data_IF_601840134830
#
_entry.id   IF_601840134830
#
_cell.length_a   1.000
_cell.length_b   1.000
_cell.length_c   1.000
_cell.angle_alpha   90.00
_cell.angle_beta   90.00
_cell.angle_gamma   90.00
#
_symmetry.space_group_name_H-M   'P 1'
#
loop_
_entity.id
_entity.type
_entity.pdbx_description
1 polymer ?
#
# COMPACT_ATOMS: atom_id res chain seq x y z
N UNK A 1 -6.47 26.21 15.57
CA UNK A 1 -6.71 24.52 15.30
C UNK A 1 -8.20 24.16 14.84
N UNK A 2 -8.78 24.54 14.47
CA UNK A 2 -10.29 23.47 13.73
C UNK A 2 -9.76 24.09 11.92
N UNK A 3 -9.13 24.82 11.86
CA UNK A 3 -8.26 25.39 9.97
C UNK A 3 -7.00 24.26 10.06
N UNK A 4 -6.85 24.00 10.73
CA UNK A 4 -5.10 22.97 10.47
C UNK A 4 -5.79 21.68 10.50
N UNK A 5 -6.40 21.20 11.01
CA UNK A 5 -6.73 19.71 10.88
C UNK A 5 -7.87 19.66 9.72
N UNK A 6 -8.69 20.44 9.22
CA UNK A 6 -9.11 21.03 8.07
C UNK A 6 -8.44 20.53 6.78
N UNK A 7 -7.28 21.47 7.15
CA UNK A 7 -6.06 21.68 5.61
C UNK A 7 -5.33 20.24 5.70
N UNK A 8 -4.89 19.43 6.76
CA UNK A 8 -4.53 18.42 6.37
C UNK A 8 -5.11 16.96 5.36
N UNK A 9 -6.72 17.07 6.19
CA UNK A 9 -7.64 16.43 5.58
C UNK A 9 -8.22 16.58 4.35
N UNK A 10 -8.16 18.03 3.53
CA UNK A 10 -7.70 18.64 2.24
C UNK A 10 -6.57 17.74 1.33
N UNK A 11 -5.55 17.73 1.83
CA UNK A 11 -4.62 17.50 1.49
C UNK A 11 -4.49 15.60 1.59
N UNK A 12 -4.81 15.44 2.30
CA UNK A 12 -5.16 13.89 2.08
C UNK A 12 -6.28 13.50 1.06
N UNK A 13 -7.47 14.09 0.68
CA UNK A 13 -8.63 14.17 0.00
C UNK A 13 -7.51 14.55 -2.26
N UNK A 14 -6.79 15.38 -1.81
CA UNK A 14 -5.66 15.97 -3.05
C UNK A 14 -4.74 14.44 -2.61
N UNK A 15 -4.70 13.71 -2.58
CA UNK A 15 -3.74 12.68 -2.26
C UNK A 15 -4.35 11.75 -2.79
N UNK A 16 -5.40 11.01 -2.46
CA UNK A 16 -6.20 10.21 -2.63
C UNK A 16 -7.24 9.95 -3.84
N UNK A 17 -7.31 11.76 -4.87
CA UNK A 17 -7.65 11.89 -5.44
C UNK A 17 -6.88 12.10 -6.15
N UNK A 18 -5.32 12.12 -6.54
CA UNK A 18 -4.28 11.91 -7.55
C UNK A 18 -3.96 10.30 -8.03
N UNK A 19 -4.50 9.21 -6.66
CA UNK A 19 -4.15 8.04 -6.47
C UNK A 19 -5.06 7.36 -7.36
N UNK A 20 -6.34 8.02 -7.20
CA UNK A 20 -7.33 7.85 -8.27
C UNK A 20 -7.52 8.17 -9.62
N UNK A 21 -6.63 9.38 -9.88
CA UNK A 21 -6.87 9.64 -11.40
C UNK A 21 -5.29 8.67 -11.94
N UNK A 22 -4.34 8.40 -11.01
CA UNK A 22 -3.37 7.43 -12.07
C UNK A 22 -4.20 6.24 -11.90
N UNK A 23 -5.29 5.38 -10.89
CA UNK A 23 -5.95 4.72 -10.89
C UNK A 23 -6.70 4.67 -12.27
N UNK A 24 -7.58 5.54 -13.00
CA UNK A 24 -8.17 5.85 -13.63
C UNK A 24 -8.17 5.65 -15.62
N UNK A 25 -6.64 6.65 -15.37
CA UNK A 25 -5.48 6.76 -16.35
C UNK A 25 -5.26 5.02 -16.96
N UNK A 26 -4.62 4.27 -16.46
CA UNK A 26 -4.51 3.03 -16.27
C UNK A 26 -5.40 1.98 -16.07
N UNK A 27 -6.71 2.14 -15.35
CA UNK A 27 -7.39 1.10 -15.51
C UNK A 27 -8.41 1.47 -16.91
N UNK A 28 -8.05 2.17 -17.65
CA UNK A 28 -8.51 2.20 -19.61
C UNK A 28 -7.86 0.45 -19.94
N UNK A 29 -7.04 0.30 -19.45
CA UNK A 29 -6.41 -1.14 -20.00
C UNK A 29 -7.73 -2.67 -19.57
N UNK A 30 -8.24 -3.22 -20.39
CA UNK A 30 -9.61 -3.67 -20.06
C UNK A 30 -9.04 -4.50 -19.17
N UNK A 31 -9.99 -4.63 -17.70
CA UNK A 31 -10.17 -5.64 -16.86
C UNK A 31 -9.91 -7.07 -17.12
N UNK A 32 -10.54 -7.51 -18.85
CA UNK A 32 -9.76 -8.77 -19.57
C UNK A 32 -9.12 -9.19 -19.91
N UNK A 33 -7.99 -7.99 -19.62
CA UNK A 33 -6.19 -8.63 -20.06
C UNK A 33 -5.93 -9.11 -19.15
N UNK A 34 -5.91 -8.41 -17.45
CA UNK A 34 -5.18 -8.80 -16.20
C UNK A 34 -6.28 -9.98 -15.82
N UNK A 35 -7.44 -10.24 -15.71
CA UNK A 35 -8.09 -11.39 -15.60
C UNK A 35 -7.81 -12.53 -16.61
N UNK A 36 -6.78 -12.44 -18.07
CA UNK A 36 -7.01 -13.81 -19.00
C UNK A 36 -5.13 -13.47 -18.32
N UNK A 37 -4.61 -12.52 -18.08
CA UNK A 37 -2.78 -12.94 -17.28
C UNK A 37 -3.09 -13.90 -16.00
N UNK A 38 -3.74 -12.99 -15.16
CA UNK A 38 -3.75 -14.19 -13.91
C UNK A 38 -4.16 -15.67 -13.89
N UNK A 39 -5.41 -15.95 -14.63
CA UNK A 39 -5.92 -16.99 -15.18
C UNK A 39 -5.07 -17.93 -15.57
N UNK A 40 -4.02 -17.54 -16.82
CA UNK A 40 -2.87 -18.08 -17.61
C UNK A 40 -1.84 -18.27 -16.86
N UNK A 41 -1.29 -17.38 -16.51
CA UNK A 41 -0.12 -17.71 -15.82
C UNK A 41 0.17 -17.77 -14.12
N UNK A 42 -0.65 -18.45 -13.48
CA UNK A 42 -0.96 -18.97 -12.01
C UNK A 42 -0.31 -20.34 -11.76
N UNK A 43 0.05 -21.20 -12.69
CA UNK A 43 0.23 -22.34 -12.18
C UNK A 43 1.52 -22.61 -11.28
N UNK A 44 2.27 -21.82 -11.88
CA UNK A 44 3.14 -22.07 -10.64
C UNK A 44 3.34 -20.77 -9.81
N UNK A 45 3.45 -20.96 -8.71
CA UNK A 45 3.66 -19.72 -7.78
C UNK A 45 4.56 -18.44 -7.92
N UNK A 46 6.04 -18.55 -8.51
CA UNK A 46 6.81 -17.34 -8.68
C UNK A 46 6.16 -16.48 -10.00
N UNK A 47 5.15 -17.69 -11.32
CA UNK A 47 4.62 -16.31 -12.39
C UNK A 47 3.39 -16.43 -11.43
N UNK A 48 2.42 -16.59 -10.38
CA UNK A 48 1.68 -15.71 -9.69
C UNK A 48 2.24 -15.01 -9.67
N UNK A 49 3.05 -14.72 -8.70
CA UNK A 49 3.97 -13.51 -8.03
C UNK A 49 4.22 -12.47 -8.65
N UNK A 50 4.76 -12.53 -10.29
CA UNK A 50 5.42 -11.90 -11.05
C UNK A 50 4.04 -10.88 -11.66
N UNK A 51 2.51 -11.90 -11.77
CA UNK A 51 1.50 -11.35 -12.07
C UNK A 51 0.75 -10.54 -11.06
N UNK A 52 0.71 -10.76 -9.63
CA UNK A 52 0.70 -10.44 -9.08
C UNK A 52 0.93 -8.99 -8.58
N UNK A 53 2.49 -8.66 -8.85
CA UNK A 53 3.27 -7.35 -8.80
C UNK A 53 2.97 -6.53 -9.99
N UNK A 54 2.91 -7.48 -11.37
CA UNK A 54 2.73 -6.70 -12.43
C UNK A 54 0.95 -5.90 -12.68
N UNK A 55 0.18 -6.63 -12.34
CA UNK A 55 -1.39 -6.48 -12.14
C UNK A 55 -1.48 -5.17 -10.76
N UNK A 56 -0.79 -5.29 -9.78
CA UNK A 56 -0.66 -4.51 -8.45
C UNK A 56 -0.12 -3.50 -9.35
N UNK A 57 1.09 -3.69 -9.71
CA UNK A 57 1.94 -1.68 -10.59
C UNK A 57 1.21 -0.92 -11.35
N UNK A 58 0.81 -1.91 -12.02
CA UNK A 58 -0.66 -1.39 -13.09
C UNK A 58 -1.85 -0.61 -12.60
N UNK A 59 -2.55 -1.50 -11.30
CA UNK A 59 -4.02 -0.86 -11.26
C UNK A 59 -3.71 -0.11 -10.03
N UNK A 60 -2.72 0.29 -9.72
CA UNK A 60 -1.97 0.80 -8.28
C UNK A 60 -2.93 0.50 -7.27
N UNK A 61 -3.26 -0.22 -6.88
CA UNK A 61 -4.00 -1.13 -5.69
C UNK A 61 -4.17 -2.65 -5.60
N UNK A 62 -3.70 -3.14 -4.56
CA UNK A 62 -3.10 -4.42 -4.33
C UNK A 62 -4.68 -4.64 -3.35
N UNK A 63 -5.38 -3.64 -2.84
CA UNK A 63 -6.65 -4.52 -2.88
C UNK A 63 -7.89 -4.63 -3.66
N UNK A 64 -7.31 -4.17 -5.00
CA UNK A 64 -8.09 -4.42 -5.66
C UNK A 64 -7.68 -5.79 -6.55
N UNK A 65 -6.40 -6.56 -6.62
CA UNK A 65 -6.15 -7.30 -7.06
C UNK A 65 -6.60 -8.66 -6.28
N UNK A 66 -6.42 -8.40 -5.03
CA UNK A 66 -6.97 -8.84 -3.77
C UNK A 66 -8.26 -9.21 -3.96
N UNK A 67 -9.32 -8.12 -4.37
CA UNK A 67 -10.79 -8.45 -4.28
C UNK A 67 -10.53 -9.51 -5.62
N UNK A 68 -10.02 -9.08 -6.97
CA UNK A 68 -10.18 -10.09 -7.79
C UNK A 68 -9.64 -10.92 -7.71
N UNK A 69 -8.74 -11.33 -6.78
CA UNK A 69 -8.61 -12.55 -6.90
C UNK A 69 -9.30 -13.46 -6.03
N UNK A 70 -9.83 -13.23 -4.96
CA UNK A 70 -10.86 -13.39 -4.50
C UNK A 70 -12.35 -13.84 -5.35
N UNK A 71 -12.53 -12.77 -5.88
CA UNK A 71 -14.14 -13.14 -6.68
C UNK A 71 -13.40 -14.25 -7.94
N UNK A 72 -12.51 -14.61 -8.63
CA UNK A 72 -11.82 -15.83 -8.94
C UNK A 72 -11.68 -16.94 -8.50
N UNK A 73 -11.68 -17.03 -7.22
CA UNK A 73 -11.57 -18.43 -6.51
C UNK A 73 -12.91 -18.32 -6.22
N UNK A 74 -14.20 -16.70 -5.65
CA UNK A 74 -15.31 -17.80 -5.24
C UNK A 74 -16.31 -18.36 -6.06
N UNK A 75 -15.74 -17.70 -8.31
CA UNK A 75 -16.44 -18.45 -8.97
C UNK A 75 -15.93 -19.92 -9.16
N UNK A 76 -14.71 -20.47 -8.69
CA UNK A 76 -14.20 -21.41 -9.44
C UNK A 76 -13.41 -21.38 -11.13
N UNK A 77 -13.00 -20.73 -11.01
CA UNK A 77 -12.37 -20.11 -11.84
C UNK A 77 -10.82 -20.37 -12.02
N UNK A 78 -10.19 -20.09 -10.32
CA UNK A 78 -8.95 -20.31 -9.78
C UNK A 78 -9.14 -21.22 -8.68
N UNK A 79 -8.26 -22.26 -8.21
CA UNK A 79 -7.87 -22.76 -6.98
C UNK A 79 -7.38 -21.91 -6.19
N UNK A 80 -8.14 -21.32 -5.20
CA UNK A 80 -7.24 -21.09 -3.50
C UNK A 80 -5.47 -20.88 -3.61
N UNK A 81 -4.73 -21.99 -3.79
CA UNK A 81 -3.39 -22.14 -4.03
C UNK A 81 -2.74 -21.25 -4.92
N UNK A 82 -3.57 -20.95 -6.11
CA UNK A 82 -2.97 -20.14 -6.75
C UNK A 82 -3.22 -18.71 -6.37
N UNK A 83 -3.74 -18.23 -5.65
CA UNK A 83 -3.52 -16.69 -5.47
C UNK A 83 -2.76 -16.30 -4.43
N UNK A 84 -2.16 -17.48 -3.80
CA UNK A 84 -0.85 -17.11 -2.94
C UNK A 84 0.41 -16.33 -3.98
N UNK A 85 0.69 -16.64 -4.88
CA UNK A 85 1.66 -16.11 -5.44
C UNK A 85 1.17 -14.64 -6.23
N UNK A 86 -0.10 -14.90 -6.70
CA UNK A 86 -0.58 -13.30 -6.81
C UNK A 86 -0.25 -12.78 -5.73
N UNK A 87 -1.04 -12.68 -4.22
CA UNK A 87 -0.90 -11.81 -2.77
C UNK A 87 0.55 -11.71 -2.60
N UNK A 88 1.84 -12.51 -2.47
CA UNK A 88 2.81 -12.26 -2.57
C UNK A 88 3.12 -10.94 -3.64
N UNK A 89 2.98 -11.51 -4.66
CA UNK A 89 3.38 -10.02 -5.93
C UNK A 89 3.02 -8.93 -5.65
N UNK A 90 1.49 -9.09 -5.21
CA UNK A 90 0.48 -8.11 -5.03
C UNK A 90 0.71 -7.06 -4.03
N UNK A 91 1.39 -7.52 -2.38
CA UNK A 91 2.00 -6.79 -2.26
C UNK A 91 3.51 -6.17 -2.09
N UNK A 92 4.10 -6.58 -2.81
CA UNK A 92 5.81 -6.40 -3.57
C UNK A 92 5.19 -4.87 -4.30
N UNK A 93 3.80 -5.23 -5.36
CA UNK A 93 4.03 -4.46 -6.41
C UNK A 93 2.90 -2.82 -5.56
N UNK A 94 3.14 -3.07 -4.69
CA UNK A 94 1.96 -1.65 -3.87
C UNK A 94 3.26 -1.06 -3.40
N UNK A 95 4.71 -1.24 -3.23
CA UNK A 95 5.59 -0.71 -2.58
C UNK A 95 5.88 0.74 -4.21
N UNK A 96 6.05 -0.13 -5.17
CA UNK A 96 6.45 0.88 -6.62
C UNK A 96 5.43 2.58 -6.06
N UNK A 97 4.46 2.44 -5.80
CA UNK A 97 4.27 3.62 -5.45
C UNK A 97 4.84 4.74 -4.49
N UNK A 98 5.10 3.90 -3.56
CA UNK A 98 5.78 4.54 -2.73
C UNK A 98 7.09 5.38 -2.82
N UNK A 99 8.09 4.09 -3.84
CA UNK A 99 9.76 4.66 -4.05
C UNK A 99 9.16 6.03 -5.28
N UNK A 100 7.71 6.09 -5.96
CA UNK A 100 7.49 7.59 -6.91
C UNK A 100 7.57 8.52 -5.85
N UNK A 101 6.87 8.29 -4.21
CA UNK A 101 6.70 9.66 -3.89
C UNK A 101 8.15 10.32 -3.01
N UNK A 102 9.19 9.09 -3.22
CA UNK A 102 10.74 9.68 -2.80
C UNK A 102 11.07 10.77 -3.49
N UNK A 103 10.63 10.75 -5.12
CA UNK A 103 10.70 12.13 -5.76
C UNK A 103 9.56 13.12 -5.49
N UNK A 104 8.94 12.86 -4.66
CA UNK A 104 7.96 13.95 -4.33
C UNK A 104 8.80 15.79 -4.14
N UNK A 105 7.83 16.43 -4.46
CA UNK A 105 8.43 17.95 -4.40
C UNK A 105 7.60 19.43 -5.03
N UNK A 106 7.29 20.40 -4.41
CA UNK A 106 6.46 21.15 -5.34
C UNK A 106 7.22 21.19 -6.78
N UNK A 107 8.12 21.57 -7.47
CA UNK A 107 8.12 21.86 -8.39
C UNK A 107 7.92 20.63 -9.26
N UNK A 108 8.57 19.12 -9.37
CA UNK A 108 7.94 18.19 -9.77
C UNK A 108 6.44 18.25 -9.85
N UNK A 109 6.02 18.58 -8.63
CA UNK A 109 4.74 18.41 -8.88
C UNK A 109 3.79 19.11 -9.66
N UNK A 110 4.23 20.84 -9.43
CA UNK A 110 3.59 22.11 -10.30
C UNK A 110 4.02 21.65 -12.37
N UNK A 111 5.14 20.93 -12.35
CA UNK A 111 5.58 20.27 -13.68
C UNK A 111 4.40 18.89 -14.16
N UNK A 112 4.41 18.32 -13.25
CA UNK A 112 3.75 17.17 -13.16
C UNK A 112 2.05 17.42 -13.86
N UNK A 113 1.74 18.43 -12.29
CA UNK A 113 0.31 19.04 -13.01
C UNK A 113 -0.35 19.55 -14.06
N UNK A 114 0.76 20.67 -14.60
CA UNK A 114 0.80 21.21 -15.91
C UNK A 114 1.26 20.52 -17.06
N UNK A 115 1.95 19.91 -17.56
CA UNK A 115 1.57 18.92 -17.91
C UNK A 115 0.50 17.85 -18.14
N UNK A 116 0.33 17.52 -17.45
CA UNK A 116 -1.33 16.66 -17.15
C UNK A 116 -2.04 17.51 -17.83
N UNK A 117 -2.48 18.59 -17.29
CA UNK A 117 -3.50 19.36 -17.69
C UNK A 117 -2.93 19.44 -19.25
N UNK A 118 -2.09 19.84 -19.38
CA UNK A 118 -1.67 20.66 -21.14
C UNK A 118 -2.34 19.09 -21.87
N UNK A 119 -1.59 17.69 -21.49
CA UNK A 119 -2.06 16.73 -22.66
C UNK A 119 -3.44 16.41 -22.47
N UNK A 120 -4.49 16.78 -21.48
CA UNK A 120 -5.81 16.66 -21.39
C UNK A 120 -6.51 17.84 -22.65
N UNK A 121 -6.10 18.93 -22.11
CA UNK A 121 -6.80 19.85 -23.15
C UNK A 121 -6.24 19.95 -24.63
N UNK A 122 -5.32 18.47 -24.95
CA UNK A 122 -5.08 18.74 -26.28
C UNK A 122 -6.11 17.70 -27.12
N UNK A 123 -7.11 17.55 -26.59
CA UNK A 123 -7.76 16.55 -27.32
C UNK A 123 -7.43 15.44 -27.79
N UNK A 124 -6.33 15.22 -27.70
CA UNK A 124 -5.53 13.86 -28.40
C UNK A 124 -6.13 12.77 -27.77
N UNK A 125 -6.69 11.83 -28.42
CA UNK A 125 -7.22 10.44 -27.60
C UNK A 125 -5.78 9.83 -27.51
N UNK A 126 -4.73 9.70 -27.51
CA UNK A 126 -3.02 9.34 -27.48
C UNK A 126 -2.55 10.00 -25.70
N UNK A 127 -3.07 11.29 -25.84
CA UNK A 127 -2.68 12.04 -24.73
C UNK A 127 -3.45 11.68 -23.46
N UNK A 128 -4.56 11.09 -23.52
CA UNK A 128 -5.36 11.52 -22.54
C UNK A 128 -5.25 10.09 -21.31
N UNK A 129 -4.06 9.35 -21.31
CA UNK A 129 -3.64 8.36 -20.74
C UNK A 129 -2.42 8.72 -20.11
N UNK A 130 -1.55 9.21 -20.54
CA UNK A 130 -0.11 10.10 -19.99
C UNK A 130 -0.53 11.11 -19.21
N UNK A 131 -1.52 11.98 -19.46
CA UNK A 131 -2.39 13.12 -19.11
C UNK A 131 -2.77 13.03 -17.95
N UNK A 132 -3.67 11.64 -17.47
CA UNK A 132 -4.43 11.40 -16.10
C UNK A 132 -3.41 10.99 -15.23
N UNK A 133 -2.74 10.10 -15.49
CA UNK A 133 -1.24 9.83 -14.87
C UNK A 133 -0.67 11.08 -14.45
N UNK A 134 0.32 12.02 -15.02
CA UNK A 134 0.69 13.20 -14.88
C UNK A 134 -0.02 14.25 -13.80
N UNK A 135 -1.25 14.32 -14.38
CA UNK A 135 -2.17 15.19 -13.14
C UNK A 135 -2.16 14.03 -11.81
N UNK A 136 -1.92 12.64 -11.79
CA UNK A 136 -2.27 12.09 -10.52
C UNK A 136 -0.91 12.55 -10.22
N UNK A 137 0.05 11.99 -10.62
CA UNK A 137 0.87 12.41 -9.80
C UNK A 137 1.54 13.54 -9.51
N UNK A 138 1.31 14.75 -10.35
CA UNK A 138 1.04 16.46 -9.86
C UNK A 138 0.31 16.32 -8.33
N UNK A 139 -1.03 15.92 -8.32
CA UNK A 139 -1.62 16.17 -7.54
C UNK A 139 -1.14 15.22 -5.71
N UNK A 140 -0.85 13.99 -6.08
CA UNK A 140 -0.11 13.37 -5.04
C UNK A 140 1.42 14.43 -4.36
N UNK A 141 2.31 14.83 -5.48
CA UNK A 141 3.69 15.30 -4.82
C UNK A 141 3.06 17.09 -4.17
N UNK A 142 2.06 18.01 -4.87
CA UNK A 142 1.65 18.64 -4.24
C UNK A 142 0.86 18.75 -3.01
N UNK A 143 -0.07 17.44 -2.49
CA UNK A 143 -0.69 16.87 -1.46
C UNK A 143 0.48 16.79 -0.50
N UNK A 144 1.72 15.72 -1.06
CA UNK A 144 2.71 15.74 0.12
C UNK A 144 3.21 17.13 0.69
N UNK A 145 3.80 18.07 -0.37
CA UNK A 145 4.57 19.09 0.23
C UNK A 145 3.67 20.02 0.76
N UNK A 146 2.31 19.81 0.58
CA UNK A 146 1.15 20.69 1.32
C UNK A 146 1.45 20.09 3.31
N UNK A 147 1.41 18.80 2.85
CA UNK A 147 1.31 18.17 4.40
C UNK A 147 2.65 18.28 4.80
N UNK A 148 3.69 18.44 4.18
CA UNK A 148 5.05 19.00 5.18
C UNK A 148 4.80 19.99 5.63
N UNK A 149 4.63 20.98 4.66
CA UNK A 149 4.43 22.60 5.17
C UNK A 149 3.78 23.02 5.99
N UNK A 150 2.37 22.26 6.69
CA UNK A 150 1.78 22.67 7.24
C UNK A 150 2.28 21.80 8.42
N UNK A 151 2.77 20.63 8.58
CA UNK A 151 3.22 20.08 9.50
C UNK A 151 4.51 20.83 10.28
N UNK A 152 5.23 21.78 9.78
CA UNK A 152 6.56 22.82 9.81
C UNK A 152 5.40 23.90 10.75
N UNK A 153 4.26 24.22 10.40
CA UNK A 153 3.41 25.18 11.34
C UNK A 153 3.15 24.55 12.33
N UNK A 154 2.52 23.61 12.34
CA UNK A 154 2.21 22.95 13.58
C UNK A 154 3.30 22.35 15.25
N UNK A 155 4.46 22.67 14.41
CA UNK A 155 5.70 22.06 15.52
C UNK A 155 5.90 23.48 15.87
N UNK A 156 5.55 24.62 15.63
CA UNK A 156 5.52 25.74 16.26
C UNK A 156 4.58 26.16 17.18
N UNK A 157 3.62 25.14 17.57
CA UNK A 157 2.70 25.80 18.54
C UNK A 157 2.71 24.49 19.82
N UNK A 158 3.15 23.44 19.78
CA UNK A 158 3.47 23.25 21.34
C UNK A 158 3.09 21.85 21.44
N UNK A 159 2.23 21.70 20.31
CA UNK A 159 1.74 19.50 19.48
C UNK A 159 2.56 18.73 19.84
N UNK A 160 4.14 19.45 19.05
CA UNK A 160 5.00 18.59 19.03
C UNK A 160 4.82 17.97 20.13
N UNK A 161 5.64 18.59 21.04
CA UNK A 161 6.13 18.50 22.84
C UNK A 161 5.12 17.42 23.45
N UNK A 162 3.88 17.84 23.43
CA UNK A 162 2.75 16.81 24.01
C UNK A 162 2.99 15.46 23.33
N UNK A 163 3.04 15.54 22.57
CA UNK A 163 3.70 13.76 21.75
C UNK A 163 5.24 13.33 22.25
N UNK A 164 6.01 14.18 22.06
CA UNK A 164 7.46 13.99 22.36
C UNK A 164 7.70 13.33 24.01
N UNK A 165 6.75 14.43 24.84
CA UNK A 165 6.69 13.99 25.93
C UNK A 165 6.57 13.17 26.88
N UNK A 166 5.60 12.12 25.95
CA UNK A 166 4.62 11.13 26.46
C UNK A 166 5.74 9.66 25.86
N UNK A 167 6.66 9.66 25.95
CA UNK A 167 7.78 8.53 26.27
C UNK A 167 7.29 8.26 24.45
N UNK A 168 7.44 8.82 23.28
CA UNK A 168 7.47 8.19 22.05
C UNK A 168 5.79 6.95 21.69
N UNK A 169 5.54 7.22 20.41
CA UNK A 169 4.58 6.35 19.71
C UNK A 169 4.75 5.18 20.10
N UNK A 170 4.63 4.41 21.35
CA UNK A 170 5.34 2.95 21.10
C UNK A 170 5.11 1.75 19.37
N UNK A 171 6.36 1.16 19.28
CA UNK A 171 6.09 0.22 17.82
C UNK A 171 4.62 -0.32 17.63
N UNK A 172 3.84 -0.64 18.92
CA UNK A 172 2.65 -1.69 18.89
C UNK A 172 1.42 -0.53 18.64
N UNK A 173 2.06 0.41 18.98
CA UNK A 173 0.77 1.43 19.39
C UNK A 173 0.92 2.18 18.10
N UNK A 174 1.92 2.33 17.49
CA UNK A 174 2.04 2.39 15.89
C UNK A 174 0.89 1.60 14.62
N UNK A 175 1.22 0.43 15.41
CA UNK A 175 0.80 -1.00 14.30
C UNK A 175 -0.63 -0.63 14.00
N UNK A 176 -1.40 -0.38 15.62
CA UNK A 176 -2.62 -0.50 15.48
C UNK A 176 -2.81 0.96 15.16
N UNK A 177 -2.56 1.91 15.46
CA UNK A 177 -2.81 3.32 14.49
C UNK A 177 -2.92 2.87 13.12
N UNK A 178 -1.74 2.65 12.69
CA UNK A 178 -1.97 2.09 11.07
C UNK A 178 -2.47 1.76 10.49
N UNK A 179 -2.98 0.29 11.47
CA UNK A 179 -3.98 -0.40 10.84
C UNK A 179 -5.46 0.09 10.86
N UNK A 180 -5.90 1.01 11.85
CA UNK A 180 -6.95 1.51 11.74
C UNK A 180 -7.20 2.74 10.43
N UNK A 181 -5.96 3.46 10.71
CA UNK A 181 -6.16 4.56 9.29
C UNK A 181 -6.27 3.80 8.12
N UNK A 182 -5.33 2.94 7.85
CA UNK A 182 -5.44 2.05 6.68
C UNK A 182 -7.26 1.36 6.46
N UNK A 183 -7.71 1.38 7.15
CA UNK A 183 -8.48 0.30 7.26
C UNK A 183 -10.22 1.18 7.11
N UNK A 184 -10.20 2.60 7.47
CA UNK A 184 -11.03 3.42 7.51
C UNK A 184 -10.87 4.25 5.49
N UNK A 185 -9.35 4.44 5.50
CA UNK A 185 -9.06 5.16 4.26
C UNK A 185 -8.96 4.34 3.37
N UNK A 186 -9.18 3.13 3.47
CA UNK A 186 -8.90 2.12 2.59
C UNK A 186 -7.53 2.12 1.61
N UNK A 187 -6.66 2.43 1.81
CA UNK A 187 -5.86 2.82 1.23
C UNK A 187 -4.50 3.17 2.03
N UNK A 188 -3.49 1.90 1.88
CA UNK A 188 -1.97 1.67 2.84
C UNK A 188 -1.25 2.55 2.47
N UNK A 189 -0.96 3.15 0.83
CA UNK A 189 -0.18 3.82 0.26
C UNK A 189 -0.37 5.67 1.11
N UNK A 190 -1.70 6.08 1.30
CA UNK A 190 -1.80 7.20 1.51
C UNK A 190 -1.66 6.93 3.29
N UNK A 191 -1.93 5.78 4.00
CA UNK A 191 -1.72 5.88 5.04
C UNK A 191 -0.23 6.36 5.47
N UNK A 192 0.92 5.21 4.94
CA UNK A 192 2.26 5.36 4.74
C UNK A 192 2.38 6.70 4.60
N UNK A 193 2.08 7.61 3.84
CA UNK A 193 2.21 8.83 3.53
C UNK A 193 1.79 10.13 4.67
N UNK A 194 1.18 9.45 5.09
CA UNK A 194 0.88 10.34 6.46
C UNK A 194 1.67 10.35 7.93
N UNK A 195 2.15 8.46 7.67
CA UNK A 195 3.46 8.51 8.71
C UNK A 195 4.62 8.57 8.49
N UNK A 196 4.85 8.94 6.68
CA UNK A 196 6.17 9.69 6.34
C UNK A 196 5.85 11.07 6.70
N UNK A 197 4.77 12.05 6.61
CA UNK A 197 4.99 13.36 6.69
C UNK A 197 4.84 13.49 8.74
N UNK A 198 4.56 13.02 9.23
CA UNK A 198 4.61 13.11 10.78
C UNK A 198 6.32 12.38 10.86
N UNK A 199 6.84 11.59 10.11
CA UNK A 199 8.33 11.63 10.50
C UNK A 199 8.85 12.74 10.09
N UNK A 200 9.33 13.23 8.90
CA UNK A 200 9.76 14.15 8.20
C UNK A 200 9.65 15.37 8.92
N UNK A 201 8.14 16.29 9.99
CA UNK A 201 8.01 16.87 10.91
C UNK A 201 8.53 16.53 12.08
N UNK A 202 9.15 15.99 12.68
CA UNK A 202 9.73 15.21 14.05
C UNK A 202 8.62 15.37 14.85
N UNK A 203 7.43 14.09 14.86
CA UNK A 203 6.67 14.46 15.24
C UNK A 203 6.51 13.02 15.80
N UNK A 204 7.58 12.17 15.26
CA UNK A 204 7.44 10.45 15.58
C UNK A 204 8.78 10.14 14.84
N UNK A 205 9.39 9.03 15.36
CA UNK A 205 10.94 8.29 15.02
C UNK A 205 10.37 7.53 14.18
N UNK A 206 11.37 7.21 13.30
CA UNK A 206 11.55 5.74 12.26
C UNK A 206 10.69 4.93 12.41
N UNK A 207 11.07 4.55 13.83
CA UNK A 207 10.14 3.35 14.04
C UNK A 207 9.13 3.22 14.11
N UNK A 208 8.08 4.47 14.77
CA UNK A 208 7.00 4.55 14.69
C UNK A 208 6.16 4.81 13.35
N UNK A 209 7.12 5.61 12.65
CA UNK A 209 6.93 5.71 10.84
C UNK A 209 7.04 3.84 9.98
N UNK A 210 8.10 3.15 10.38
CA UNK A 210 7.97 2.26 9.75
C UNK A 210 6.55 0.79 10.30
N UNK A 211 6.29 1.33 11.81
CA UNK A 211 5.54 0.47 12.59
C UNK A 211 4.04 0.62 11.50
N UNK A 212 3.72 2.16 11.78
CA UNK A 212 2.24 2.71 10.97
C UNK A 212 2.27 1.98 9.65
N UNK A 213 3.65 2.11 8.78
CA UNK A 213 3.87 1.24 7.26
C UNK A 213 3.36 -0.28 7.26
N UNK A 214 3.86 -0.99 8.55
CA UNK A 214 3.52 -2.43 8.93
C UNK A 214 1.74 -2.61 9.13
N UNK A 215 1.59 -1.59 10.43
CA UNK A 215 -0.11 -1.59 10.47
C UNK A 215 -0.88 -1.83 8.99
N UNK A 216 -0.70 -0.40 8.12
CA UNK A 216 -1.39 -0.26 6.90
C UNK A 216 -1.40 -1.45 6.13
N UNK A 217 -1.06 -2.17 6.14
CA UNK A 217 -0.87 -3.66 5.37
C UNK A 217 -1.86 -4.60 5.53
N UNK A 218 -1.69 -4.47 6.76
CA UNK A 218 -2.83 -5.16 8.02
C UNK A 218 -4.18 -4.61 7.92
N UNK A 219 -4.29 -3.12 7.83
CA UNK A 219 -5.52 -3.08 7.37
C UNK A 219 -6.08 -2.77 6.02
N UNK A 220 -5.65 -2.89 5.47
CA UNK A 220 -5.80 -2.81 3.75
C UNK A 220 -6.92 -4.40 3.70
N UNK A 221 -6.05 -5.53 4.25
CA UNK A 221 -6.87 -7.03 4.26
C UNK A 221 -8.09 -7.00 4.30
N UNK A 222 -8.56 -5.82 5.17
CA UNK A 222 -10.45 -5.89 5.37
C UNK A 222 -10.91 -6.08 3.86
N UNK A 223 -10.41 -5.23 3.03
CA UNK A 223 -11.32 -4.92 1.48
C UNK A 223 -11.07 -6.60 0.94
N UNK A 224 -10.07 -7.05 1.62
CA UNK A 224 -10.32 -8.59 1.20
C UNK A 224 -11.26 -9.40 1.76
N UNK A 225 -11.56 -9.28 3.25
CA UNK A 225 -11.96 -10.03 3.75
C UNK A 225 -13.76 -9.60 3.55
N UNK A 226 -14.16 -8.16 3.13
CA UNK A 226 -15.34 -7.90 2.93
C UNK A 226 -15.76 -8.83 1.53
N UNK A 227 -15.04 -8.63 0.50
CA UNK A 227 -15.29 -9.10 -0.87
C UNK A 227 -15.59 -11.04 -0.85
N UNK A 228 -15.08 -11.57 -0.06
CA UNK A 228 -14.86 -12.78 0.90
C UNK A 228 -16.18 -13.22 1.62
N UNK A 229 -16.94 -11.92 2.17
CA UNK A 229 -18.14 -12.19 2.97
C UNK A 229 -19.38 -13.33 2.18
N UNK A 230 -19.73 -14.39 2.60
CA UNK A 230 -20.67 -14.92 1.63
C UNK A 230 -20.75 -15.89 0.57
N UNK A 231 -19.15 -15.89 0.54
CA UNK A 231 -18.56 -16.35 -0.97
C UNK A 231 -17.96 -17.91 -0.08
N UNK A 232 -17.85 -18.94 -1.04
CA UNK A 232 -17.28 -20.29 -1.28
C UNK A 232 -15.59 -19.95 -0.42
N UNK A 233 -15.70 -21.35 0.30
CA UNK A 233 -14.24 -21.37 1.09
C UNK A 233 -13.10 -20.94 0.50
N UNK A 234 -13.14 -21.23 -0.24
CA UNK A 234 -11.63 -20.57 -1.21
C UNK A 234 -11.30 -19.34 -1.16
N UNK A 235 -12.49 -18.70 -1.51
CA UNK A 235 -12.34 -17.20 -1.22
C UNK A 235 -12.57 -16.48 0.12
N UNK A 236 -12.54 -17.25 1.08
CA UNK A 236 -12.70 -17.14 2.37
C UNK A 236 -10.95 -17.47 2.84
N UNK A 237 -10.71 -18.89 2.14
CA UNK A 237 -9.26 -18.98 2.01
C UNK A 237 -8.16 -17.91 2.00
N UNK A 238 -8.47 -17.49 1.08
CA UNK A 238 -7.88 -16.29 -0.02
C UNK A 238 -7.63 -14.81 0.88
N UNK A 239 -8.67 -14.45 1.65
CA UNK A 239 -8.73 -13.45 2.33
C UNK A 239 -7.94 -13.65 3.64
N UNK A 240 -8.11 -15.21 3.87
CA UNK A 240 -7.42 -15.16 5.71
C UNK A 240 -6.05 -15.37 4.83
N UNK A 241 -5.56 -15.90 4.48
CA UNK A 241 -4.07 -16.26 3.55
C UNK A 241 -3.37 -14.43 3.72
N UNK A 242 -3.77 -13.36 3.31
CA UNK A 242 -3.75 -12.36 3.05
C UNK A 242 -3.64 -11.68 4.59
N UNK A 243 -4.71 -11.77 5.62
CA UNK A 243 -4.88 -11.60 6.77
C UNK A 243 -3.04 -12.28 8.00
N UNK A 244 -3.02 -13.35 7.61
CA UNK A 244 -2.17 -14.26 7.99
C UNK A 244 -0.62 -14.08 7.72
N UNK A 245 -0.30 -13.37 6.24
CA UNK A 245 0.68 -13.21 5.64
C UNK A 245 1.14 -11.94 6.30
N UNK A 246 -0.16 -10.78 6.28
CA UNK A 246 0.48 -9.35 6.67
C UNK A 246 0.66 -9.71 8.49
N UNK A 247 -0.03 -10.43 8.97
CA UNK A 247 0.24 -10.31 10.82
C UNK A 247 1.74 -11.12 11.23
N UNK A 248 1.55 -11.79 10.24
CA UNK A 248 2.87 -13.02 10.01
C UNK A 248 4.22 -11.97 9.90
N UNK A 249 3.88 -10.89 8.72
CA UNK A 249 5.27 -10.37 8.59
C UNK A 249 5.29 -9.08 9.69
N UNK A 250 4.13 -8.70 10.39
CA UNK A 250 4.47 -7.69 11.49
C UNK A 250 4.85 -8.56 13.05
N UNK A 251 4.42 -9.56 12.53
CA UNK A 251 5.03 -10.21 14.14
C UNK A 251 6.34 -10.63 14.31
N UNK A 252 7.21 -10.76 12.63
CA UNK A 252 8.14 -11.21 12.44
C UNK A 252 9.40 -9.97 12.61
N UNK A 253 9.21 -8.54 11.87
CA UNK A 253 9.79 -7.52 11.91
C UNK A 253 9.57 -6.40 13.30
N UNK A 254 8.51 -6.52 13.76
CA UNK A 254 7.89 -5.46 15.31
C UNK A 254 9.33 -5.88 16.22
N UNK A 255 9.60 -7.30 16.42
CA UNK A 255 10.88 -6.94 17.77
C UNK A 255 12.19 -6.79 17.20
N UNK A 256 12.18 -6.79 15.72
CA UNK A 256 13.37 -6.23 15.07
C UNK A 256 13.48 -4.98 14.86
N UNK A 257 12.48 -4.23 15.13
CA UNK A 257 12.68 -2.79 14.04
C UNK A 257 13.55 -2.03 14.63
N UNK A 258 14.16 -1.77 15.57
CA UNK A 258 14.96 -0.49 15.67
C UNK A 258 16.49 -1.25 15.09
N UNK A 259 16.85 -2.73 14.90
CA UNK A 259 17.74 -3.31 13.54
C UNK A 259 17.14 -2.91 12.18
N UNK A 260 15.93 -2.77 12.50
CA UNK A 260 15.66 -2.54 10.54
C UNK A 260 15.42 -1.31 10.78
N UNK A 261 14.96 -0.14 11.39
CA UNK A 261 15.39 1.68 11.46
C UNK A 261 16.54 1.75 10.74
N UNK A 262 17.59 1.45 11.47
CA UNK A 262 18.87 1.20 11.43
C UNK A 262 19.72 1.40 10.15
N UNK A 263 19.18 0.01 9.12
CA UNK A 263 19.12 -0.52 7.92
C UNK A 263 19.05 0.62 6.56
N UNK A 264 17.29 0.89 7.07
CA UNK A 264 17.03 1.90 6.79
C UNK A 264 17.56 3.06 6.08
N UNK A 265 18.15 3.88 7.47
CA UNK A 265 19.23 5.19 7.22
C UNK A 265 20.13 4.61 6.89
N UNK A 266 20.73 3.77 7.12
CA UNK A 266 22.06 3.43 6.18
C UNK A 266 21.87 3.50 4.49
N UNK A 267 20.52 3.19 3.74
CA UNK A 267 20.26 2.97 2.75
C UNK A 267 19.95 4.50 2.14
N UNK A 268 19.54 5.77 3.13
CA UNK A 268 19.03 6.79 2.41
C UNK A 268 19.18 7.85 3.30
N UNK A 269 19.22 9.15 3.53
CA UNK A 269 19.00 10.44 4.43
C UNK A 269 17.76 10.75 3.98
N UNK A 270 17.06 10.73 3.01
CA UNK A 270 15.37 11.39 2.80
C UNK A 270 14.62 10.33 3.64
N UNK A 271 13.62 11.24 4.56
CA UNK A 271 12.80 10.47 5.69
C UNK A 271 11.85 9.67 4.63
N UNK A 272 11.02 10.25 3.32
CA UNK A 272 10.53 9.70 2.59
C UNK A 272 11.22 8.16 1.66
N UNK A 273 12.37 8.28 1.70
CA UNK A 273 12.99 7.18 1.18
C UNK A 273 13.17 6.44 1.94
N UNK A 274 13.53 6.35 3.16
CA UNK A 274 13.73 5.21 4.40
C UNK A 274 12.64 4.87 4.46
N UNK A 275 11.40 5.64 4.69
CA UNK A 275 9.77 4.41 4.67
C UNK A 275 9.95 3.66 3.76
N UNK A 276 10.18 3.80 2.19
CA UNK A 276 9.52 3.56 1.05
C UNK A 276 10.91 2.38 1.34
N UNK A 277 11.80 2.23 1.70
CA UNK A 277 12.85 1.40 1.73
C UNK A 277 12.33 -0.03 2.31
N UNK A 278 12.10 0.68 3.17
CA UNK A 278 11.71 0.23 4.71
C UNK A 278 10.29 -0.62 3.87
N UNK A 279 9.53 -0.59 3.31
CA UNK A 279 8.36 -0.74 2.66
C UNK A 279 8.60 -1.82 1.65
N UNK A 280 9.94 -1.77 1.08
CA UNK A 280 10.03 -2.39 0.05
C UNK A 280 10.84 -3.98 0.33
N UNK A 281 11.57 -3.59 1.49
CA UNK A 281 12.39 -4.79 2.18
C UNK A 281 10.91 -5.60 2.71
N UNK A 282 10.46 -5.06 3.06
CA UNK A 282 9.42 -6.00 4.28
C UNK A 282 8.69 -6.69 3.65
N UNK A 283 7.74 -6.13 2.24
CA UNK A 283 6.77 -6.92 2.10
C UNK A 283 7.81 -7.83 1.05
N UNK A 284 8.33 -7.17 0.41
CA UNK A 284 9.84 -8.06 -0.22
C UNK A 284 10.06 -9.80 0.51
N UNK A 285 10.77 -9.49 1.73
CA UNK A 285 11.30 -10.67 2.35
C UNK A 285 10.32 -11.64 3.08
N UNK A 286 9.00 -10.36 3.42
CA UNK A 286 7.81 -11.55 3.76
C UNK A 286 7.11 -12.34 2.73
N UNK A 287 7.34 -11.98 1.40
CA UNK A 287 7.36 -12.63 0.15
C UNK A 287 7.68 -13.96 -0.15
N UNK A 288 9.14 -13.66 -0.24
CA UNK A 288 10.51 -14.39 -0.62
C UNK A 288 10.55 -15.81 0.66
N UNK A 289 10.22 -14.94 1.92
CA UNK A 289 10.08 -16.26 2.89
C UNK A 289 8.75 -16.99 2.17
N UNK A 290 7.75 -16.81 2.11
CA UNK A 290 6.58 -17.50 1.84
C UNK A 290 6.65 -18.22 0.74
N UNK A 291 7.41 -17.32 -0.33
CA UNK A 291 7.33 -17.92 -1.53
C UNK A 291 7.48 -19.50 -1.67
N UNK A 292 9.06 -20.22 -1.32
CA UNK A 292 9.22 -21.22 -1.60
C UNK A 292 8.36 -22.71 -1.04
N UNK A 293 7.51 -21.75 0.24
CA UNK A 293 6.63 -22.91 1.36
C UNK A 293 4.77 -22.48 0.80
N UNK A 294 4.58 -21.92 -0.32
CA UNK A 294 3.21 -22.16 -0.33
C UNK A 294 2.47 -23.17 -0.35
N UNK A 295 2.84 -24.46 -0.63
CA UNK A 295 2.14 -25.35 -0.40
C UNK A 295 1.96 -25.41 1.07
N UNK A 296 3.07 -25.73 2.09
CA UNK A 296 2.90 -25.72 3.50
C UNK A 296 1.98 -24.62 4.01
N UNK A 297 1.72 -23.47 3.30
CA UNK A 297 1.26 -21.88 4.23
C UNK A 297 -0.13 -22.43 3.54
N UNK A 298 -0.35 -22.98 2.24
CA UNK A 298 -1.71 -23.07 1.86
C UNK A 298 -2.60 -23.99 3.24
N UNK A 299 -1.97 -25.03 2.95
CA UNK A 299 -2.18 -26.52 4.00
C UNK A 299 -2.63 -25.85 5.43
N UNK A 300 -2.03 -24.85 5.84
CA UNK A 300 -2.41 -24.22 7.47
C UNK A 300 -3.20 -23.05 7.39
N UNK A 301 -3.57 -22.47 6.08
CA UNK A 301 -5.09 -21.80 5.55
C UNK A 301 -5.90 -22.56 5.78
N UNK A 302 -5.92 -23.55 4.91
CA UNK A 302 -7.01 -24.61 5.10
C UNK A 302 -6.97 -25.27 6.10
N UNK A 303 -6.53 -25.69 7.03
CA UNK A 303 -6.68 -26.81 8.07
C UNK A 303 -7.53 -25.76 9.18
N UNK A 304 -6.65 -24.34 9.44
CA UNK A 304 -7.47 -22.90 10.20
C UNK A 304 -9.08 -22.66 9.26
N UNK A 305 -9.13 -22.95 8.53
CA UNK A 305 -10.61 -22.42 7.78
C UNK A 305 -11.69 -23.90 7.85
N UNK A 306 -11.02 -24.78 8.54
CA UNK A 306 -11.90 -25.48 8.62
C UNK A 306 -12.26 -27.01 7.63
N UNK A 307 -10.55 -27.24 7.01
CA UNK A 307 -10.88 -28.70 6.55
C UNK A 307 -9.25 -28.61 5.42
N UNK A 308 -8.73 -29.75 5.70
CA UNK A 308 -8.40 -30.32 4.31
C UNK A 308 -9.46 -31.51 4.32
N UNK A 309 -10.01 -31.97 3.42
CA UNK A 309 -10.77 -33.23 3.09
C UNK A 309 -12.19 -32.86 2.80
N UNK A 310 -12.61 -33.05 1.76
CA UNK A 310 -13.57 -34.24 0.90
C UNK A 310 -13.51 -33.64 -0.33
#
# INVERSE_FOLDING_TARGET
MEYSLLIMIVYIFIFLFGVALIRTGLGQSPPKHVRALIVNSTLHPFAGFLVGFAATALLQSSSAVMVLAVSLVATGIIPFRQTIGIMLGSNVGTTLTLEILVFSGETLGLLSMGAGVLFLLSRARKLFLPGTILCGVGCMFLAMDGMSSWGQELTGHGWADWLLENEGMSAGTAVLGGTIIATIIQSSTATIAIGIQMYANDFIQLEAAIAIMMGANIGTCLTAILAALGAKRGAIQTAMANVFLNIGGVLLFLPLIGIFSQITMTLAVDPAAQVAHASVIFNLICSLLVLPFVNPFASFIERLTGGAGR
#
